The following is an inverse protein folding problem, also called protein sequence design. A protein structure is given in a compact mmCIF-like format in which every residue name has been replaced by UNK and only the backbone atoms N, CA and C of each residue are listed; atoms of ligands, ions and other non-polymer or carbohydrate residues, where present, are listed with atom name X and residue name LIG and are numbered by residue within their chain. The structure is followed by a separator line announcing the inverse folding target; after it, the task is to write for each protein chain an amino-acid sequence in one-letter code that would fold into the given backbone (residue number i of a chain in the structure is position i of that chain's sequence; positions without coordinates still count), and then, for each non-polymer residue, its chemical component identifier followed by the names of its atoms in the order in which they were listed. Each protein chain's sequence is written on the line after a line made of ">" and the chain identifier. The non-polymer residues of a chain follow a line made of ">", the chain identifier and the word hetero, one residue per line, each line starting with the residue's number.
data_IF_681865140946
#
_entry.id   IF_681865140946
#
_cell.length_a   1.000
_cell.length_b   1.000
_cell.length_c   1.000
_cell.angle_alpha   90.00
_cell.angle_beta   90.00
_cell.angle_gamma   90.00
#
_symmetry.space_group_name_H-M   'P 1'
#
loop_
_entity.id
_entity.type
_entity.pdbx_description
1 polymer ?
#
# COMPACT_ATOMS: atom_id res chain seq x y z
N UNK A 1 24.14 8.09 19.81
CA UNK A 1 24.02 8.38 18.27
C UNK A 1 22.85 7.89 17.53
N UNK A 2 22.31 6.79 18.41
CA UNK A 2 20.48 6.57 17.29
C UNK A 2 19.75 6.97 17.79
N UNK A 3 19.95 8.01 19.52
CA UNK A 3 18.85 8.23 20.24
C UNK A 3 19.05 9.89 19.82
N UNK A 4 19.69 10.00 19.28
CA UNK A 4 19.42 12.07 19.21
C UNK A 4 18.79 11.89 17.59
N UNK A 5 19.24 10.86 16.63
CA UNK A 5 18.80 10.81 15.29
C UNK A 5 17.05 10.41 15.62
N UNK A 6 17.05 9.63 16.12
CA UNK A 6 15.23 9.44 16.89
C UNK A 6 14.60 10.45 17.27
N UNK A 7 15.23 11.32 18.64
CA UNK A 7 14.48 12.55 18.97
C UNK A 7 14.52 14.16 17.92
N UNK A 8 15.25 13.65 16.98
CA UNK A 8 15.06 14.64 15.69
C UNK A 8 14.12 14.27 14.36
N UNK A 9 13.67 12.46 14.74
CA UNK A 9 12.30 12.37 13.72
C UNK A 9 11.50 12.12 14.39
N UNK A 10 10.65 12.45 15.16
CA UNK A 10 9.68 12.09 16.05
C UNK A 10 8.86 11.33 15.51
N UNK A 11 8.55 11.33 13.85
CA UNK A 11 7.58 10.85 13.38
C UNK A 11 7.91 8.83 12.71
N UNK A 12 9.22 8.95 12.56
CA UNK A 12 10.16 7.82 12.24
C UNK A 12 9.93 7.21 13.34
N UNK A 13 10.13 7.70 14.37
CA UNK A 13 9.99 6.59 16.12
C UNK A 13 8.97 6.13 16.36
N UNK A 14 7.84 6.86 15.88
CA UNK A 14 6.30 6.66 15.80
C UNK A 14 5.44 5.28 15.15
N UNK A 15 6.69 5.39 13.82
CA UNK A 15 5.60 4.58 13.31
C UNK A 15 5.98 3.00 14.04
N UNK A 16 4.88 1.74 13.94
CA UNK A 16 4.57 0.45 14.48
C UNK A 16 5.85 -0.63 13.41
N UNK A 17 5.98 -0.33 12.13
CA UNK A 17 6.97 -0.81 11.06
C UNK A 17 7.60 0.19 10.34
N UNK A 18 8.25 -0.15 9.03
CA UNK A 18 9.15 0.92 8.24
C UNK A 18 8.47 0.21 6.55
N UNK A 19 7.49 -0.29 6.80
CA UNK A 19 6.67 -1.17 5.28
C UNK A 19 6.01 0.29 4.80
N UNK A 20 5.54 1.10 5.65
CA UNK A 20 4.32 2.44 4.76
C UNK A 20 5.44 3.54 4.53
N UNK A 21 6.81 3.26 4.87
CA UNK A 21 7.54 4.32 4.31
C UNK A 21 8.01 3.55 2.96
N UNK A 22 8.76 2.26 3.35
CA UNK A 22 9.38 1.75 1.96
C UNK A 22 8.70 1.50 0.79
N UNK A 23 6.92 0.64 0.90
CA UNK A 23 5.96 0.99 -0.22
C UNK A 23 5.64 2.15 -1.30
N UNK A 24 6.57 3.39 -0.65
CA UNK A 24 6.68 4.48 -1.88
C UNK A 24 7.17 4.54 -2.78
N UNK A 25 8.82 3.45 -2.48
CA UNK A 25 9.69 3.54 -3.51
C UNK A 25 9.44 2.83 -4.90
N UNK A 26 8.79 1.46 -4.92
CA UNK A 26 7.99 0.85 -5.30
C UNK A 26 7.16 1.55 -6.30
N UNK A 27 6.13 1.79 -5.55
CA UNK A 27 5.14 2.57 -6.50
C UNK A 27 5.36 3.75 -7.30
N UNK A 28 6.70 4.55 -6.98
CA UNK A 28 7.40 5.44 -7.54
C UNK A 28 7.92 5.31 -8.35
N UNK A 29 8.73 4.27 -8.30
CA UNK A 29 9.84 4.24 -9.23
C UNK A 29 9.60 3.11 -10.17
N UNK A 30 8.31 2.18 -10.28
CA UNK A 30 7.92 1.57 -11.44
C UNK A 30 6.92 2.44 -11.98
N UNK A 31 6.32 3.12 -11.83
CA UNK A 31 5.32 4.25 -12.25
C UNK A 31 6.56 5.14 -13.21
N UNK A 32 7.02 5.41 -13.10
CA UNK A 32 8.33 6.72 -13.61
C UNK A 32 9.16 5.46 -14.55
N UNK A 33 9.46 4.46 -14.36
CA UNK A 33 9.94 3.59 -15.19
C UNK A 33 8.86 3.36 -16.63
N UNK A 34 7.75 3.10 -16.51
CA UNK A 34 6.64 2.60 -17.09
C UNK A 34 6.68 3.99 -18.21
N UNK A 35 6.31 5.19 -17.63
CA UNK A 35 6.15 6.69 -18.18
C UNK A 35 7.25 6.70 -19.04
N UNK A 36 8.87 6.81 -18.71
CA UNK A 36 9.76 7.17 -19.64
C UNK A 36 10.34 5.77 -20.52
N UNK A 37 10.12 4.36 -20.06
CA UNK A 37 10.19 3.72 -21.15
C UNK A 37 9.12 3.55 -22.56
N UNK A 38 7.90 4.44 -22.39
CA UNK A 38 6.91 4.81 -23.15
C UNK A 38 7.17 5.84 -23.76
N UNK A 39 7.56 6.20 -23.03
CA UNK A 39 8.10 8.07 -23.89
C UNK A 39 9.80 7.39 -24.86
N UNK A 40 10.59 6.78 -24.20
CA UNK A 40 11.87 6.36 -24.88
C UNK A 40 11.91 5.58 -26.01
N UNK A 41 10.45 4.49 -25.88
CA UNK A 41 9.94 3.65 -27.22
C UNK A 41 9.28 4.82 -28.03
N UNK A 42 8.76 5.62 -27.87
CA UNK A 42 7.79 6.47 -28.86
C UNK A 42 8.83 7.57 -29.49
N UNK A 43 9.48 8.30 -29.01
CA UNK A 43 11.08 9.06 -29.21
C UNK A 43 12.00 8.53 -29.65
N UNK A 44 11.86 7.05 -29.50
CA UNK A 44 12.84 5.83 -29.81
C UNK A 44 14.26 6.34 -29.45
N UNK A 45 14.46 6.55 -28.15
CA UNK A 45 15.66 7.23 -27.45
C UNK A 45 15.77 6.58 -26.45
N UNK A 46 17.40 5.90 -27.00
CA UNK A 46 18.15 4.74 -26.24
C UNK A 46 18.36 5.08 -25.09
N UNK A 47 18.89 6.40 -24.79
CA UNK A 47 18.82 7.13 -23.49
C UNK A 47 18.24 6.95 -22.06
N UNK A 48 16.46 6.95 -22.73
CA UNK A 48 15.84 7.09 -21.84
C UNK A 48 15.42 5.67 -21.57
N UNK A 49 15.41 4.70 -22.58
CA UNK A 49 15.21 3.30 -22.52
C UNK A 49 15.97 3.15 -21.72
N UNK A 50 17.57 3.43 -21.56
CA UNK A 50 18.14 2.64 -20.55
C UNK A 50 18.11 3.22 -19.04
N UNK A 51 17.89 4.32 -19.08
CA UNK A 51 17.78 5.06 -17.77
C UNK A 51 15.80 4.54 -17.04
N UNK A 52 14.80 3.74 -17.58
CA UNK A 52 13.92 3.94 -17.27
C UNK A 52 14.44 1.98 -16.97
N UNK A 53 15.24 1.23 -17.82
CA UNK A 53 15.87 0.05 -17.13
C UNK A 53 16.22 -0.16 -15.62
N UNK A 54 16.68 1.18 -15.50
CA UNK A 54 17.69 1.46 -13.66
C UNK A 54 16.13 1.87 -13.10
N UNK A 55 15.60 2.15 -13.28
CA UNK A 55 14.50 2.45 -12.66
C UNK A 55 13.68 1.57 -12.08
N UNK A 56 13.51 0.16 -12.80
CA UNK A 56 13.23 -0.93 -12.77
C UNK A 56 13.92 -1.96 -12.11
N UNK A 57 14.75 -1.94 -12.19
CA UNK A 57 15.62 -2.07 -11.66
C UNK A 57 15.33 -2.11 -10.31
N UNK A 58 15.54 -0.77 -9.82
CA UNK A 58 16.09 -0.52 -8.38
C UNK A 58 14.33 -0.77 -7.89
N UNK A 59 13.34 -0.30 -8.96
CA UNK A 59 11.94 -0.81 -8.15
C UNK A 59 11.79 -1.75 -7.73
N UNK A 60 12.33 -2.51 -8.87
CA UNK A 60 12.25 -4.41 -8.02
C UNK A 60 12.72 -4.41 -7.51
N UNK A 61 13.95 -3.82 -7.06
CA UNK A 61 14.84 -4.44 -5.53
C UNK A 61 14.31 -3.95 -4.18
N UNK A 62 13.76 -2.60 -4.23
CA UNK A 62 12.96 -2.06 -3.38
C UNK A 62 11.13 -2.42 -3.22
N UNK A 63 10.86 -3.02 -4.16
CA UNK A 63 9.42 -3.95 -4.15
C UNK A 63 9.78 -5.14 -3.23
N UNK A 64 10.89 -6.27 -3.67
CA UNK A 64 11.93 -7.19 -2.71
C UNK A 64 11.93 -6.77 -1.10
N UNK A 65 12.26 -5.69 -0.83
CA UNK A 65 12.32 -5.25 0.31
C UNK A 65 10.98 -4.81 1.25
N UNK A 66 10.07 -4.34 0.68
CA UNK A 66 8.74 -3.98 0.98
C UNK A 66 7.77 -5.23 1.11
N UNK A 67 8.13 -5.70 0.78
CA UNK A 67 7.49 -7.07 0.49
C UNK A 67 7.91 -8.27 2.08
N UNK A 68 9.15 -8.21 2.05
CA UNK A 68 9.90 -8.96 3.33
C UNK A 68 9.67 -8.15 4.65
N UNK A 69 9.42 -6.41 4.71
CA UNK A 69 8.69 -5.55 5.55
C UNK A 69 6.88 -6.18 5.64
N UNK A 70 6.28 -6.43 4.81
CA UNK A 70 5.34 -6.39 4.88
C UNK A 70 4.83 -8.07 5.51
N UNK A 71 5.52 -8.86 5.32
CA UNK A 71 5.60 -9.93 5.67
C UNK A 71 5.67 -9.88 7.23
N UNK A 72 6.77 -9.31 7.84
CA UNK A 72 7.10 -9.02 9.12
C UNK A 72 6.11 -7.92 9.97
N UNK A 73 5.71 -7.01 8.92
CA UNK A 73 4.70 -6.08 9.57
C UNK A 73 3.01 -7.18 9.54
N UNK A 74 2.82 -7.84 9.32
CA UNK A 74 1.47 -8.97 9.17
C UNK A 74 1.64 -9.40 10.68
N UNK A 75 3.05 -9.54 11.01
CA UNK A 75 2.73 -10.79 12.63
C UNK A 75 2.83 -9.70 13.56
N UNK A 76 3.11 -8.44 13.07
CA UNK A 76 3.30 -7.42 14.80
C UNK A 76 2.13 -6.42 14.58
N UNK A 77 0.94 -6.69 14.04
CA UNK A 77 0.01 -4.89 13.74
C UNK A 77 -1.30 -6.00 14.57
N UNK A 78 -1.87 -5.74 15.16
CA UNK A 78 -3.01 -6.04 15.65
C UNK A 78 -4.56 -5.77 15.03
N UNK A 79 -5.08 -6.93 14.30
CA UNK A 79 -6.47 -6.66 13.58
C UNK A 79 -7.18 -7.44 14.03
N UNK A 80 -8.81 -7.02 13.63
CA UNK A 80 -9.95 -7.67 14.14
C UNK A 80 -9.68 -8.53 12.61
N UNK A 81 -10.62 -9.81 13.12
CA UNK A 81 -11.25 -10.97 12.16
C UNK A 81 -11.59 -10.58 10.59
N UNK A 82 -12.37 -9.14 10.50
CA UNK A 82 -12.37 -8.65 8.95
C UNK A 82 -11.60 -8.38 8.23
N UNK A 83 -10.00 -7.27 8.71
CA UNK A 83 -9.48 -6.79 8.11
C UNK A 83 -8.01 -7.83 7.95
N UNK A 84 -7.97 -9.06 8.24
CA UNK A 84 -7.15 -10.39 7.85
C UNK A 84 -7.39 -10.51 6.44
N UNK A 85 -8.34 -10.31 6.43
CA UNK A 85 -8.75 -10.96 4.65
C UNK A 85 -7.92 -10.30 3.69
N UNK A 86 -8.63 -8.67 3.97
CA UNK A 86 -7.97 -7.47 3.41
C UNK A 86 -6.20 -7.47 3.21
N UNK A 87 -5.69 -7.92 4.33
CA UNK A 87 -4.39 -7.76 4.12
C UNK A 87 -3.60 -8.80 4.02
N UNK A 88 -4.35 -10.03 3.41
CA UNK A 88 -3.99 -11.38 3.04
C UNK A 88 -3.75 -10.66 1.16
N UNK A 89 -5.11 -10.07 0.78
CA UNK A 89 -5.67 -9.83 -0.62
C UNK A 89 -4.03 -8.95 -0.61
N UNK A 90 -4.03 -7.85 -0.25
CA UNK A 90 -3.12 -6.72 -0.05
C UNK A 90 -1.55 -7.54 -0.56
N UNK A 91 -1.47 -8.16 0.40
CA UNK A 91 0.19 -9.08 0.47
C UNK A 91 0.40 -9.73 -0.88
N UNK A 92 -0.57 -10.57 -0.98
CA UNK A 92 -0.83 -10.88 -2.14
C UNK A 92 -0.28 -10.57 -3.87
N UNK A 93 -1.29 -9.37 -3.63
CA UNK A 93 -1.18 -8.35 -4.74
C UNK A 93 0.58 -7.73 -4.87
N UNK A 94 1.16 -7.42 -3.76
CA UNK A 94 2.33 -7.18 -3.43
C UNK A 94 3.72 -8.75 -4.05
N UNK A 95 3.18 -9.58 -3.78
CA UNK A 95 3.97 -10.49 -4.30
C UNK A 95 3.69 -10.69 -5.97
N UNK A 96 2.59 -10.60 -6.54
CA UNK A 96 2.52 -10.73 -7.43
C UNK A 96 3.20 -9.45 -8.74
N UNK A 97 3.08 -8.37 -7.79
CA UNK A 97 4.07 -6.93 -8.53
C UNK A 97 5.36 -7.67 -8.41
N UNK A 98 6.39 -7.69 -7.09
CA UNK A 98 7.20 -8.44 -7.65
C UNK A 98 7.53 -9.13 -8.30
N UNK A 99 6.95 -10.35 -8.90
CA UNK A 99 7.31 -11.15 -9.51
C UNK A 99 7.16 -10.78 -11.17
N UNK A 100 6.23 -9.73 -11.27
CA UNK A 100 6.34 -9.07 -12.76
C UNK A 100 7.47 -8.45 -12.82
N UNK A 101 8.02 -7.49 -11.62
CA UNK A 101 8.83 -6.80 -12.03
C UNK A 101 10.21 -7.18 -12.27
N UNK A 102 10.31 -8.89 -11.69
CA UNK A 102 11.54 -9.86 -11.77
C UNK A 102 11.42 -10.47 -13.11
N UNK A 103 10.12 -10.87 -13.86
CA UNK A 103 9.95 -11.16 -15.00
C UNK A 103 10.58 -9.90 -16.05
N UNK A 104 9.72 -8.79 -15.84
CA UNK A 104 10.26 -7.83 -16.73
C UNK A 104 11.90 -7.36 -16.62
N UNK A 105 11.84 -6.94 -15.32
CA UNK A 105 14.02 -7.28 -15.13
C UNK A 105 14.49 -8.55 -16.31
N UNK A 106 14.33 -8.85 -15.39
CA UNK A 106 14.78 -10.62 -16.35
C UNK A 106 14.91 -10.78 -17.80
N UNK A 107 13.41 -9.93 -18.63
CA UNK A 107 13.46 -9.97 -19.99
C UNK A 107 14.20 -9.29 -20.51
N UNK A 108 14.60 -7.75 -20.00
CA UNK A 108 15.21 -6.50 -20.32
C UNK A 108 16.19 -7.12 -20.67
N UNK A 109 16.77 -7.84 -18.76
CA UNK A 109 18.54 -7.76 -19.33
C UNK A 109 18.94 -9.11 -20.31
N UNK A 110 18.27 -10.19 -20.48
CA UNK A 110 18.54 -11.00 -21.48
C UNK A 110 18.28 -10.59 -22.94
N UNK A 111 17.24 -9.28 -23.32
CA UNK A 111 16.63 -8.70 -24.45
C UNK A 111 18.36 -8.16 -24.87
N UNK A 112 18.91 -7.43 -24.40
CA UNK A 112 20.04 -6.33 -24.56
C UNK A 112 19.56 -5.38 -25.58
N UNK A 113 20.11 -4.95 -26.43
CA UNK A 113 19.76 -4.17 -27.48
C UNK A 113 19.29 -4.37 -28.79
N UNK A 114 18.43 -5.40 -28.63
CA UNK A 114 18.02 -6.14 -29.97
C UNK A 114 16.81 -5.42 -29.71
N UNK A 115 16.22 -4.38 -30.59
CA UNK A 115 15.21 -3.95 -30.84
C UNK A 115 14.27 -4.70 -31.79
N UNK A 116 12.97 -4.93 -30.88
CA UNK A 116 12.00 -5.37 -31.72
C UNK A 116 10.46 -5.15 -31.31
N UNK A 117 9.65 -4.60 -32.26
CA UNK A 117 8.38 -3.68 -32.00
C UNK A 117 7.20 -4.93 -31.14
N UNK A 118 7.06 -6.24 -31.87
CA UNK A 118 6.52 -6.65 -30.86
C UNK A 118 7.18 -7.11 -29.37
N UNK A 119 8.37 -7.06 -29.59
CA UNK A 119 9.02 -7.88 -27.72
C UNK A 119 8.60 -6.16 -27.45
N UNK A 120 8.54 -4.89 -27.25
CA UNK A 120 8.58 -3.94 -26.80
C UNK A 120 7.40 -3.57 -26.21
N UNK A 121 6.02 -3.68 -27.33
CA UNK A 121 4.78 -3.66 -27.01
C UNK A 121 4.49 -4.18 -25.94
N UNK A 122 5.07 -5.96 -26.21
CA UNK A 122 4.55 -6.99 -25.06
C UNK A 122 5.50 -6.55 -23.53
N UNK A 123 6.38 -6.21 -23.59
CA UNK A 123 6.70 -5.59 -22.74
C UNK A 123 6.47 -4.46 -22.13
N UNK A 124 6.43 -3.57 -23.01
CA UNK A 124 5.09 -2.17 -21.78
C UNK A 124 3.64 -2.92 -21.85
N UNK A 125 2.76 -3.37 -22.41
CA UNK A 125 1.85 -3.75 -21.95
C UNK A 125 1.70 -4.39 -20.60
N UNK A 126 2.49 -5.51 -20.20
CA UNK A 126 2.96 -6.41 -18.94
C UNK A 126 3.15 -5.34 -18.00
N UNK A 127 4.28 -4.37 -18.15
CA UNK A 127 4.58 -3.23 -17.54
C UNK A 127 3.72 -2.43 -16.73
N UNK A 128 2.46 -1.97 -17.76
CA UNK A 128 1.19 -1.71 -17.51
C UNK A 128 0.12 -2.41 -17.14
N UNK A 129 0.07 -4.00 -17.18
CA UNK A 129 -0.83 -4.33 -15.77
C UNK A 129 0.06 -4.53 -14.60
N UNK A 130 1.28 -4.63 -14.68
CA UNK A 130 2.10 -4.46 -13.45
C UNK A 130 1.91 -3.04 -12.70
N UNK A 131 1.80 -1.89 -13.07
CA UNK A 131 1.22 -0.76 -12.50
C UNK A 131 -0.26 -1.08 -12.11
N UNK A 132 -0.88 -1.49 -12.65
CA UNK A 132 -2.18 -1.38 -12.25
C UNK A 132 -2.51 -2.42 -11.39
N UNK A 133 -2.06 -3.88 -11.43
CA UNK A 133 -2.35 -4.40 -9.98
C UNK A 133 -1.39 -3.99 -8.61
N UNK A 134 -0.37 -3.11 -8.88
CA UNK A 134 -0.08 -2.02 -8.01
C UNK A 134 -0.53 -1.33 -7.50
N UNK A 135 -1.48 -0.51 -8.17
CA UNK A 135 -2.21 0.90 -7.75
C UNK A 135 -3.42 -0.29 -7.33
N UNK A 136 -3.93 -1.08 -7.34
CA UNK A 136 -5.47 -1.72 -6.68
C UNK A 136 -4.26 -2.73 -5.47
N UNK A 137 -3.31 -2.98 -5.36
CA UNK A 137 -2.76 -3.14 -3.87
C UNK A 137 -2.42 -1.78 -2.80
N UNK A 138 -2.03 -0.95 -3.70
CA UNK A 138 -1.88 0.25 -2.92
C UNK A 138 -3.38 0.42 -1.77
N UNK A 139 -4.28 0.65 -2.92
CA UNK A 139 -5.96 1.16 -2.63
C UNK A 139 -6.11 0.21 -1.49
N UNK A 140 -5.55 -0.74 -1.74
CA UNK A 140 -6.18 -1.93 -0.77
C UNK A 140 -5.78 -1.81 1.18
N UNK A 141 -3.93 -1.34 0.47
CA UNK A 141 -3.40 -0.92 1.82
C UNK A 141 -3.87 0.71 2.45
N UNK A 142 -4.32 1.45 1.63
CA UNK A 142 -5.14 2.87 1.63
C UNK A 142 -6.10 2.31 2.62
N UNK A 143 -6.82 1.21 2.60
CA UNK A 143 -8.46 0.62 3.33
C UNK A 143 -7.94 0.27 4.21
N UNK A 144 -6.97 -0.78 4.44
CA UNK A 144 -6.64 -0.99 5.54
C UNK A 144 -6.33 -0.03 6.61
N UNK A 145 -5.31 1.27 6.28
CA UNK A 145 -5.05 2.16 6.96
C UNK A 145 -6.15 3.65 7.55
N UNK A 146 -6.91 4.23 6.26
CA UNK A 146 -7.96 5.02 6.44
C UNK A 146 -8.96 4.68 6.68
N UNK A 147 -9.77 3.56 6.41
CA UNK A 147 -10.90 2.90 6.42
C UNK A 147 -11.00 1.87 7.95
N UNK A 148 -10.06 0.78 8.33
CA UNK A 148 -9.93 0.62 9.07
C UNK A 148 -8.72 0.85 10.58
N UNK A 149 -8.07 1.64 10.45
CA UNK A 149 -7.11 2.47 11.55
C UNK A 149 -5.98 1.59 11.68
N UNK A 150 -5.81 0.55 10.52
CA UNK A 150 -4.44 0.04 10.35
C UNK A 150 -2.91 0.16 10.56
N UNK A 151 -2.35 0.26 11.97
CA UNK A 151 -1.05 0.57 12.33
C UNK A 151 -1.21 2.49 12.53
N UNK A 152 -2.68 2.76 12.63
CA UNK A 152 -2.56 4.46 13.28
C UNK A 152 -2.87 3.81 14.74
N UNK A 153 -2.85 5.26 15.61
CA UNK A 153 -3.12 5.27 16.85
C UNK A 153 -4.39 5.96 16.91
N UNK A 154 -5.53 5.06 17.21
CA UNK A 154 -7.31 5.51 17.21
C UNK A 154 -6.60 6.60 18.41
N UNK A 155 -7.61 7.92 17.61
CA UNK A 155 -7.83 9.01 18.55
C UNK A 155 -9.23 8.65 19.39
N UNK A 156 -9.08 8.36 19.95
CA UNK A 156 -10.27 8.45 21.29
C UNK A 156 -11.11 9.78 21.18
N UNK A 157 -12.38 9.45 20.52
CA UNK A 157 -13.12 10.75 20.80
C UNK A 157 -13.93 10.86 22.24
N UNK A 158 -13.79 11.36 23.20
CA UNK A 158 -14.50 11.72 24.23
C UNK A 158 -15.83 11.43 23.95
N UNK A 159 -16.72 10.52 24.28
CA UNK A 159 -18.33 10.86 24.12
C UNK A 159 -18.84 12.36 24.82
N UNK A 160 -19.23 12.73 23.55
CA UNK A 160 -20.24 14.25 23.84
C UNK A 160 -21.11 13.52 24.31
N UNK A 161 -21.01 14.07 25.72
CA UNK A 161 -22.04 13.87 26.49
C UNK A 161 -23.71 14.43 26.01
N UNK A 162 -24.79 14.21 24.96
CA UNK A 162 -25.84 14.51 24.99
C UNK A 162 -26.45 13.91 26.24
N UNK A 163 -26.85 14.68 27.33
CA UNK A 163 -27.69 14.41 28.16
C UNK A 163 -28.95 14.22 27.81
N UNK A 164 -29.81 13.13 26.99
CA UNK A 164 -31.11 12.90 26.95
C UNK A 164 -31.60 12.35 28.39
N UNK A 165 -31.77 13.02 29.22
CA UNK A 165 -32.57 12.97 30.15
C UNK A 165 -34.09 12.28 29.93
N UNK A 166 -34.41 10.92 30.02
CA UNK A 166 -35.41 10.92 29.94
C UNK A 166 -36.11 9.90 31.42
N UNK A 167 -36.81 11.40 32.14
CA UNK A 167 -37.09 10.80 33.44
C UNK A 167 -38.85 10.40 32.95
N UNK A 168 -38.56 8.56 32.95
CA UNK A 168 -40.35 8.30 33.05
C UNK A 168 -40.68 8.29 34.20
N UNK A 169 -41.51 9.43 34.51
CA UNK A 169 -41.99 9.57 35.43
C UNK A 169 -43.66 8.38 35.06
N UNK A 170 -44.14 7.53 35.77
CA UNK A 170 -45.16 6.57 35.36
C UNK A 170 -45.76 6.99 36.45
N UNK A 171 -46.95 7.85 36.65
CA UNK A 171 -48.27 7.90 37.03
C UNK A 171 -49.20 6.71 37.43
N UNK A 172 -48.92 6.28 38.29
CA UNK A 172 -50.30 5.09 38.66
C UNK A 172 -51.39 5.67 39.46
N UNK A 173 -52.44 6.54 38.76
CA UNK A 173 -54.03 6.70 39.39
C UNK A 173 -54.67 5.74 39.64
N UNK A 174 -54.40 5.56 41.01
CA UNK A 174 -55.80 5.79 41.64
C UNK A 174 -57.63 4.85 41.80
N UNK A 175 -57.14 4.09 42.35
CA UNK A 175 -59.41 4.12 43.18
C UNK A 175 -59.56 2.98 42.56
N UNK A 176 -60.06 1.75 43.86
CA UNK A 176 -60.82 1.66 44.74
C UNK A 176 -62.42 1.62 44.41
N UNK A 177 -63.01 0.55 44.69
CA UNK A 177 -64.26 -0.04 44.90
C UNK A 177 -65.07 -1.77 44.84
N UNK A 178 -64.94 -2.39 45.75
CA UNK A 178 -66.48 -2.95 46.06
C UNK A 178 -67.04 -3.75 45.41
N UNK A 179 -67.10 -5.29 45.08
CA UNK A 179 -68.27 -6.22 45.59
C UNK A 179 -67.88 -7.31 46.30
#
# INVERSE_FOLDING_TARGET
>A
MGDLLLESFPGLASMPNWHPLLVHFPIALLTCYLLLDVAGAALRNAAWRRMAGGLLYLGTCFAAVAVVLGVQAAQSVSHGGDVHGIMLSHGKHGLVVLGMALLLSLWRRFQGERWSMVGTTLHLALAGVMVLVMAHGADLGGLMVYGHGVGVHGVAVPPHDHDHDHAHEHDDGAEDHHH
#
